data_IF_908003997428
#
_entry.id   IF_908003997428
#
_cell.length_a   1.000
_cell.length_b   1.000
_cell.length_c   1.000
_cell.angle_alpha   90.00
_cell.angle_beta   90.00
_cell.angle_gamma   90.00
#
_symmetry.space_group_name_H-M   'P 1'
#
loop_
_entity.id
_entity.type
_entity.pdbx_description
1 polymer ?
#
# COMPACT_ATOMS: atom_id res chain seq x y z
N UNK A 1 16.63 -8.08 16.40
CA UNK A 1 16.45 -7.03 15.33
C UNK A 1 15.38 -6.99 14.86
N UNK A 2 15.03 -5.87 14.65
CA UNK A 2 13.57 -5.26 14.82
C UNK A 2 13.07 -6.00 13.27
N UNK A 3 11.61 -6.55 13.07
CA UNK A 3 11.18 -7.56 12.31
C UNK A 3 10.16 -6.55 11.51
N UNK A 4 10.56 -5.62 10.80
CA UNK A 4 9.67 -4.64 9.93
C UNK A 4 9.83 -5.49 8.66
N UNK A 5 8.40 -5.46 8.38
CA UNK A 5 7.60 -5.33 6.84
C UNK A 5 6.90 -3.93 6.58
N UNK A 6 7.77 -3.30 5.39
CA UNK A 6 6.84 -2.47 4.69
C UNK A 6 5.90 -2.70 3.63
N UNK A 7 4.64 -2.45 4.03
CA UNK A 7 3.85 -2.80 3.38
C UNK A 7 3.13 -1.96 1.69
N UNK A 8 4.11 -1.23 1.98
CA UNK A 8 3.76 -0.24 0.67
C UNK A 8 4.99 0.12 -0.25
N UNK A 9 5.30 -0.75 -1.08
CA UNK A 9 6.89 -0.23 -1.89
C UNK A 9 6.53 -0.63 -3.06
N UNK A 10 7.45 -0.12 -3.89
CA UNK A 10 7.32 -0.26 -5.35
C UNK A 10 9.24 -0.36 -5.54
N UNK A 11 9.76 -0.94 -6.20
CA UNK A 11 10.72 -1.03 -7.32
C UNK A 11 10.44 0.19 -8.48
N UNK A 12 10.52 1.37 -9.27
CA UNK A 12 10.32 2.01 -10.09
C UNK A 12 11.55 1.40 -11.19
N UNK A 13 10.80 0.97 -12.36
CA UNK A 13 12.00 1.20 -13.75
C UNK A 13 11.27 2.75 -14.03
N UNK A 14 12.63 3.00 -15.46
CA UNK A 14 12.58 4.39 -15.85
C UNK A 14 11.10 4.66 -16.47
N UNK A 15 10.38 4.04 -17.21
CA UNK A 15 8.99 3.87 -17.81
C UNK A 15 8.10 4.67 -16.87
N UNK A 16 8.14 4.51 -15.49
CA UNK A 16 7.22 4.98 -13.86
C UNK A 16 7.98 6.47 -14.03
N UNK A 17 9.46 6.03 -13.72
CA UNK A 17 9.61 7.66 -13.66
C UNK A 17 9.86 8.60 -14.48
N UNK A 18 9.32 8.23 -15.62
CA UNK A 18 9.45 9.85 -16.79
C UNK A 18 7.49 9.85 -16.76
N UNK A 19 6.39 9.33 -15.79
CA UNK A 19 5.36 9.68 -16.31
C UNK A 19 5.26 11.08 -15.82
N UNK A 20 4.75 11.76 -16.71
CA UNK A 20 4.34 13.29 -16.54
C UNK A 20 3.55 13.52 -14.85
N UNK A 21 2.99 12.81 -14.46
CA UNK A 21 2.37 13.29 -13.39
C UNK A 21 2.82 12.97 -11.76
N UNK A 22 4.17 12.52 -11.93
CA UNK A 22 5.01 12.52 -10.73
C UNK A 22 6.19 13.52 -10.98
N UNK A 23 6.35 14.78 -11.72
CA UNK A 23 6.94 15.60 -12.08
C UNK A 23 6.68 16.99 -10.85
N UNK A 24 5.14 17.19 -10.27
CA UNK A 24 5.36 17.45 -8.98
C UNK A 24 5.07 17.34 -7.75
N UNK A 25 5.91 15.74 -7.82
CA UNK A 25 6.12 14.95 -6.43
C UNK A 25 7.73 14.83 -6.76
N UNK A 26 8.40 14.94 -7.60
CA UNK A 26 10.01 15.19 -7.46
C UNK A 26 10.46 16.11 -7.25
N UNK A 27 9.30 17.77 -8.04
CA UNK A 27 9.93 19.19 -7.54
C UNK A 27 9.91 19.14 -6.02
N UNK A 28 8.90 18.59 -5.05
CA UNK A 28 8.77 18.75 -3.75
C UNK A 28 9.33 17.79 -2.88
N UNK A 29 9.91 16.80 -3.62
CA UNK A 29 10.56 15.68 -2.74
C UNK A 29 11.83 16.17 -3.11
N UNK A 30 12.66 16.49 -3.88
CA UNK A 30 13.94 16.67 -4.43
C UNK A 30 14.41 15.48 -5.24
N UNK A 31 13.76 14.67 -5.43
CA UNK A 31 14.13 13.11 -5.79
C UNK A 31 14.46 13.67 -7.42
N UNK A 32 15.54 12.22 -7.68
CA UNK A 32 15.92 11.80 -8.72
C UNK A 32 15.05 11.49 -9.45
N UNK A 33 14.74 11.94 -11.02
CA UNK A 33 13.84 11.66 -11.80
C UNK A 33 14.32 9.95 -12.83
N UNK A 34 15.60 9.33 -12.02
CA UNK A 34 16.28 8.36 -12.54
C UNK A 34 15.49 7.31 -11.70
N UNK A 35 15.17 6.33 -12.14
CA UNK A 35 15.06 4.97 -11.67
C UNK A 35 16.14 4.48 -10.52
N UNK A 36 16.21 4.44 -9.12
CA UNK A 36 16.57 3.51 -8.16
C UNK A 36 17.40 2.28 -8.99
N UNK A 37 18.48 1.42 -9.21
CA UNK A 37 18.81 0.56 -8.54
C UNK A 37 17.95 -0.37 -8.01
N UNK A 38 18.36 -1.74 -7.93
CA UNK A 38 17.49 -2.72 -6.99
C UNK A 38 18.71 -2.68 -5.30
N UNK A 39 19.65 -2.64 -5.67
CA UNK A 39 20.91 -2.23 -5.32
C UNK A 39 20.33 -1.22 -3.91
N UNK A 40 19.98 -0.18 -4.16
CA UNK A 40 19.78 1.03 -3.69
C UNK A 40 18.63 0.89 -2.72
N UNK A 41 17.52 -0.01 -3.19
CA UNK A 41 15.95 -0.63 -2.31
C UNK A 41 17.00 -1.11 -1.36
N UNK A 42 17.35 -2.24 -1.46
CA UNK A 42 18.12 -3.25 -0.52
C UNK A 42 18.80 -2.34 0.78
N UNK A 43 19.28 -1.36 0.21
CA UNK A 43 20.32 -0.81 1.31
C UNK A 43 19.51 0.19 1.93
N UNK A 44 18.22 0.49 1.30
CA UNK A 44 17.64 1.40 2.12
C UNK A 44 16.48 0.29 2.62
N UNK A 45 16.29 -0.80 2.68
CA UNK A 45 15.74 -1.44 3.42
C UNK A 45 16.68 -1.94 4.63
N UNK A 46 18.03 -2.28 4.74
CA UNK A 46 18.99 -2.63 5.78
C UNK A 46 19.18 -1.45 6.41
N UNK A 47 19.36 -0.21 6.06
CA UNK A 47 19.50 0.79 6.57
C UNK A 47 18.33 1.09 7.93
N UNK A 48 16.88 0.81 7.74
CA UNK A 48 15.69 0.86 8.48
C UNK A 48 15.48 -0.24 9.10
N UNK A 49 16.29 -1.57 8.46
CA UNK A 49 15.96 -2.96 9.55
C UNK A 49 14.92 -3.49 8.92
N UNK A 50 14.73 -3.12 7.14
CA UNK A 50 13.30 -3.96 6.73
C UNK A 50 13.41 -5.24 6.21
N UNK A 51 13.14 -6.26 6.76
CA UNK A 51 13.57 -7.54 6.28
C UNK A 51 12.91 -7.94 5.39
N UNK A 52 11.17 -7.69 5.31
CA UNK A 52 10.66 -8.00 3.90
C UNK A 52 9.78 -6.24 3.47
N UNK A 53 9.89 -6.37 1.87
CA UNK A 53 9.19 -5.21 1.52
C UNK A 53 8.28 -6.11 0.16
N UNK A 54 6.47 -4.96 0.28
CA UNK A 54 6.11 -5.81 -0.26
C UNK A 54 5.73 -4.40 -1.77
N UNK A 55 6.48 -5.30 -3.07
CA UNK A 55 6.63 -4.48 -3.98
C UNK A 55 5.55 -4.55 -4.77
N UNK A 56 4.44 -3.57 -5.15
CA UNK A 56 3.73 -3.17 -5.92
C UNK A 56 3.90 -3.42 -7.45
N UNK A 57 3.37 -4.10 -8.34
CA UNK A 57 2.99 -3.76 -9.68
C UNK A 57 2.32 -2.56 -9.70
N UNK A 58 2.07 -1.69 -11.03
CA UNK A 58 1.22 -0.28 -11.33
C UNK A 58 0.47 -0.43 -12.84
N UNK A 59 -0.84 -0.21 -13.10
CA UNK A 59 -0.96 -0.88 -13.73
C UNK A 59 -2.40 0.93 -14.32
N UNK A 60 -2.10 1.61 -15.03
CA UNK A 60 -3.28 2.37 -15.01
C UNK A 60 -4.12 2.36 -16.73
N UNK A 61 -5.07 3.39 -16.90
CA UNK A 61 -6.00 3.08 -18.16
C UNK A 61 -4.71 3.17 -19.57
N UNK A 62 -3.27 3.66 -19.38
CA UNK A 62 -2.53 3.62 -20.37
C UNK A 62 -1.75 2.15 -20.75
N UNK A 63 -1.90 1.19 -19.78
CA UNK A 63 -1.25 0.15 -19.57
C UNK A 63 -0.74 -0.02 -18.16
N UNK A 64 0.14 -1.33 -18.53
CA UNK A 64 1.38 -1.44 -17.30
C UNK A 64 2.43 -0.28 -16.81
N UNK A 65 2.32 0.40 -15.80
CA UNK A 65 3.68 1.40 -15.61
C UNK A 65 5.07 0.27 -15.15
N UNK A 66 4.59 -0.96 -13.98
CA UNK A 66 5.28 -1.87 -13.92
C UNK A 66 4.44 -2.64 -13.67
N UNK A 67 5.17 -3.54 -14.81
CA UNK A 67 4.43 -5.10 -14.80
C UNK A 67 4.96 -5.70 -13.70
N UNK A 68 3.47 -7.19 -13.68
CA UNK A 68 3.53 -8.03 -12.14
C UNK A 68 4.35 -9.09 -12.67
N UNK A 69 5.11 -9.32 -14.38
CA UNK A 69 6.21 -10.33 -14.25
C UNK A 69 7.58 -9.13 -14.23
N UNK A 70 7.43 -7.81 -14.02
CA UNK A 70 8.98 -7.41 -13.53
C UNK A 70 9.06 -7.75 -12.01
N UNK A 71 7.89 -7.61 -11.19
CA UNK A 71 7.99 -7.59 -9.82
C UNK A 71 8.12 -8.97 -9.39
N UNK A 72 7.82 -10.23 -9.96
CA UNK A 72 7.51 -11.62 -9.79
C UNK A 72 9.17 -11.95 -10.28
N UNK A 73 10.37 -11.23 -11.27
CA UNK A 73 11.41 -11.58 -11.45
C UNK A 73 12.63 -11.11 -9.87
N UNK A 74 11.82 -9.49 -9.72
CA UNK A 74 12.68 -9.31 -8.65
C UNK A 74 12.24 -10.00 -7.09
N UNK A 75 11.11 -10.70 -7.15
CA UNK A 75 10.81 -11.20 -6.01
C UNK A 75 11.30 -13.02 -5.62
N UNK A 76 11.54 -13.17 -6.99
CA UNK A 76 12.31 -14.62 -7.31
C UNK A 76 13.51 -14.64 -7.19
N UNK A 77 14.23 -13.81 -7.58
CA UNK A 77 15.35 -13.16 -7.17
C UNK A 77 16.19 -12.99 -6.15
N UNK A 78 14.79 -12.40 -4.55
CA UNK A 78 14.93 -11.90 -3.68
C UNK A 78 14.20 -12.72 -2.81
N UNK A 79 13.50 -14.20 -2.32
CA UNK A 79 12.50 -14.47 -2.14
C UNK A 79 12.08 -14.18 -0.87
N UNK A 80 13.31 -13.84 -0.01
CA UNK A 80 13.91 -13.42 1.52
C UNK A 80 13.63 -12.05 1.97
N UNK A 81 13.65 -11.23 0.43
CA UNK A 81 13.27 -9.72 1.31
C UNK A 81 11.97 -9.26 0.40
N UNK A 82 11.67 -9.78 -0.10
CA UNK A 82 10.58 -8.94 -1.15
C UNK A 82 9.19 -10.10 -1.26
N UNK A 83 7.65 -9.34 -1.17
CA UNK A 83 6.43 -10.29 -1.56
C UNK A 83 5.93 -9.27 -2.27
N UNK A 84 5.08 -10.00 -3.90
CA UNK A 84 4.34 -9.51 -4.73
C UNK A 84 3.42 -8.89 -3.98
N UNK A 85 2.73 -7.75 -4.87
CA UNK A 85 1.47 -7.09 -4.70
C UNK A 85 1.08 -6.97 -6.04
N UNK A 86 0.21 -7.95 -6.86
CA UNK A 86 -0.40 -7.56 -8.07
C UNK A 86 -1.10 -6.25 -8.37
N UNK A 87 -0.77 -5.89 -9.86
CA UNK A 87 -2.11 -4.69 -10.33
C UNK A 87 -2.66 -5.52 -11.80
N UNK A 88 -4.07 -4.52 -11.56
CA UNK A 88 -4.73 -5.31 -13.34
C UNK A 88 -4.97 -3.90 -13.63
N UNK A 89 -5.65 -4.62 -15.14
CA UNK A 89 -6.36 -3.77 -16.07
C UNK A 89 -7.93 -3.68 -15.51
N UNK A 90 -8.18 -2.31 -15.04
CA UNK A 90 -9.58 -2.51 -14.59
C UNK A 90 -10.69 -2.25 -16.31
N UNK A 91 -10.21 -2.12 -16.88
CA UNK A 91 -10.60 -2.17 -18.48
C UNK A 91 -11.73 -3.36 -18.90
N UNK A 92 -10.66 -4.54 -18.68
CA UNK A 92 -10.86 -6.05 -18.73
C UNK A 92 -11.22 -7.17 -17.31
N UNK A 93 -12.02 -6.91 -17.42
CA UNK A 93 -12.59 -7.92 -15.66
C UNK A 93 -12.41 -9.32 -15.93
N UNK A 94 -12.00 -9.30 -16.96
CA UNK A 94 -11.83 -11.12 -17.09
C UNK A 94 -10.47 -11.48 -17.03
N UNK A 95 -9.39 -10.66 -17.69
CA UNK A 95 -8.16 -10.55 -18.05
C UNK A 95 -7.99 -10.20 -16.69
N UNK A 96 -8.25 -9.16 -16.20
CA UNK A 96 -8.15 -8.90 -14.39
C UNK A 96 -8.34 -9.96 -13.06
N UNK A 97 -9.44 -10.87 -13.52
CA UNK A 97 -9.44 -12.13 -12.68
C UNK A 97 -8.35 -13.03 -13.01
N UNK A 98 -8.31 -13.36 -14.16
CA UNK A 98 -7.33 -14.06 -14.41
C UNK A 98 -5.94 -13.90 -14.05
N UNK A 99 -5.54 -12.40 -14.25
CA UNK A 99 -4.27 -12.19 -13.68
C UNK A 99 -3.76 -12.30 -12.27
N UNK A 100 -5.29 -11.88 -11.62
CA UNK A 100 -5.05 -12.01 -9.72
C UNK A 100 -4.83 -13.89 -9.65
N UNK A 101 -5.40 -14.52 -10.36
CA UNK A 101 -5.36 -16.18 -10.03
C UNK A 101 -3.98 -16.22 -10.03
N UNK A 102 -3.41 -16.25 -11.41
CA UNK A 102 -2.00 -15.83 -11.55
C UNK A 102 -0.63 -15.69 -10.79
N UNK A 103 -1.19 -14.46 -10.60
CA UNK A 103 -0.15 -13.70 -9.45
C UNK A 103 -0.31 -14.29 -7.83
N UNK A 104 -1.41 -15.02 -7.77
CA UNK A 104 -1.52 -15.22 -6.22
C UNK A 104 -1.13 -16.74 -6.43
N UNK A 105 -1.29 -17.49 -7.39
CA UNK A 105 -0.52 -18.95 -7.71
C UNK A 105 1.12 -18.69 -7.73
N UNK A 106 1.97 -17.45 -8.04
CA UNK A 106 2.96 -17.45 -7.65
C UNK A 106 3.51 -16.80 -6.76
N UNK A 107 3.09 -16.68 -5.74
CA UNK A 107 2.84 -16.01 -4.57
C UNK A 107 2.83 -14.67 -4.34
N UNK A 108 1.96 -14.03 -5.28
CA UNK A 108 1.83 -12.39 -4.80
C UNK A 108 0.99 -12.80 -3.83
N UNK A 109 0.93 -11.47 -2.59
CA UNK A 109 0.11 -11.92 -1.45
C UNK A 109 -0.50 -10.80 -1.32
N UNK A 110 -1.43 -10.09 -2.14
CA UNK A 110 -2.15 -8.73 -2.49
C UNK A 110 -2.35 -8.37 -4.25
N UNK A 111 -3.46 -7.28 -3.76
CA UNK A 111 -3.66 -6.72 -5.25
C UNK A 111 -3.40 -5.41 -4.58
N UNK A 112 -3.25 -4.43 -5.63
CA UNK A 112 -3.12 -2.39 -5.61
C UNK A 112 -3.66 -2.12 -6.82
N UNK A 113 -4.69 -1.44 -6.69
CA UNK A 113 -4.95 -0.71 -7.66
C UNK A 113 -5.11 1.14 -6.84
N UNK A 114 -4.64 1.67 -7.83
CA UNK A 114 -4.83 3.51 -7.57
C UNK A 114 -5.78 3.92 -7.59
N UNK A 115 -6.99 4.52 -6.90
CA UNK A 115 -8.29 5.30 -7.76
C UNK A 115 -7.93 6.27 -8.37
N UNK A 116 -6.98 7.29 -8.15
CA UNK A 116 -6.96 8.97 -8.69
C UNK A 116 -5.95 8.09 -10.35
N UNK A 117 -5.37 7.55 -10.92
CA UNK A 117 -4.59 7.15 -11.29
C UNK A 117 -5.84 6.22 -12.76
N UNK A 118 -6.61 5.97 -12.16
CA UNK A 118 -7.99 5.53 -12.71
C UNK A 118 -8.87 6.90 -13.02
N UNK A 119 -9.30 7.49 -12.05
CA UNK A 119 -9.77 8.86 -12.14
C UNK A 119 -11.06 7.76 -11.60
N UNK A 120 -11.69 6.63 -10.90
CA UNK A 120 -12.88 5.85 -10.35
C UNK A 120 -12.85 5.66 -8.98
N UNK A 121 -13.37 5.82 -8.82
CA UNK A 121 -13.81 6.12 -6.82
C UNK A 121 -13.74 3.69 -7.13
N UNK A 122 -13.33 3.30 -5.66
CA UNK A 122 -12.91 2.18 -5.41
C UNK A 122 -14.54 1.44 -5.27
N UNK A 123 -15.77 2.57 -5.50
CA UNK A 123 -17.49 1.50 -5.61
C UNK A 123 -17.95 1.72 -6.73
N UNK A 124 -16.63 1.88 -7.87
CA UNK A 124 -16.95 2.00 -9.43
C UNK A 124 -17.01 0.61 -9.78
N UNK A 125 -18.27 0.21 -10.55
CA UNK A 125 -18.64 -0.93 -11.23
C UNK A 125 -17.58 -1.93 -11.47
N UNK A 126 -16.08 -2.17 -12.63
CA UNK A 126 -15.02 -1.86 -12.76
C UNK A 126 -13.95 -2.61 -11.64
N UNK A 127 -14.48 -2.82 -10.43
CA UNK A 127 -13.35 -2.64 -9.28
C UNK A 127 -14.01 -4.59 -8.86
N UNK A 128 -15.42 -4.29 -9.22
CA UNK A 128 -16.03 -6.06 -7.95
C UNK A 128 -15.49 -6.93 -9.06
N UNK A 129 -14.94 -7.13 -9.93
CA UNK A 129 -14.66 -8.13 -10.26
C UNK A 129 -13.27 -8.56 -9.66
N UNK A 130 -12.50 -7.36 -9.57
CA UNK A 130 -11.48 -7.63 -8.54
C UNK A 130 -11.57 -7.60 -6.82
N UNK A 131 -12.38 -7.42 -6.34
CA UNK A 131 -12.91 -7.69 -5.62
C UNK A 131 -13.10 -9.31 -4.99
N UNK A 132 -14.09 -9.69 -6.53
CA UNK A 132 -14.63 -11.25 -6.21
C UNK A 132 -13.28 -12.17 -6.18
N UNK A 133 -12.30 -11.60 -6.80
CA UNK A 133 -10.76 -12.15 -7.04
C UNK A 133 -9.90 -12.48 -5.89
N UNK A 134 -10.27 -10.88 -5.16
CA UNK A 134 -9.24 -11.36 -3.71
C UNK A 134 -9.86 -12.04 -2.85
N UNK A 135 -11.30 -12.31 -2.67
CA UNK A 135 -12.03 -13.19 -1.70
C UNK A 135 -11.94 -14.31 -2.17
N UNK A 136 -11.99 -14.58 -3.07
CA UNK A 136 -11.82 -15.97 -3.64
C UNK A 136 -10.04 -16.64 -3.56
N UNK A 137 -9.55 -15.71 -3.74
CA UNK A 137 -7.64 -15.87 -3.55
C UNK A 137 -7.76 -16.04 -2.06
N UNK A 138 -7.97 -15.60 -1.30
CA UNK A 138 -8.07 -15.24 0.08
C UNK A 138 -6.48 -14.08 0.21
N UNK A 139 -6.46 -13.09 -0.96
CA UNK A 139 -6.25 -12.34 -0.10
C UNK A 139 -5.86 -10.50 -0.47
N UNK A 140 -5.78 -9.98 0.26
CA UNK A 140 -5.86 -8.45 0.98
C UNK A 140 -6.14 -7.51 -0.74
N UNK A 141 -7.02 -6.62 -0.77
CA UNK A 141 -7.11 -5.54 -1.50
C UNK A 141 -6.62 -4.17 -1.27
N UNK A 142 -5.28 -3.79 -1.29
CA UNK A 142 -4.51 -2.37 -0.93
C UNK A 142 -5.03 -1.38 -2.40
N UNK A 143 -5.22 0.03 -1.71
CA UNK A 143 -5.94 1.18 -2.58
C UNK A 143 -5.36 2.57 -1.66
N UNK A 144 -5.20 3.47 -2.45
CA UNK A 144 -4.59 4.69 -1.76
C UNK A 144 -6.25 5.27 -1.43
N UNK A 145 -6.26 5.93 -0.50
CA UNK A 145 -7.00 6.41 0.23
C UNK A 145 -6.34 8.03 0.65
N UNK A 146 -7.52 9.31 0.77
CA UNK A 146 -6.82 10.62 1.14
C UNK A 146 -6.29 11.11 -0.50
N UNK A 147 -5.59 12.40 0.17
CA UNK A 147 -4.89 13.13 -0.60
C UNK A 147 -4.24 12.81 -2.36
N UNK A 148 -4.25 13.10 -3.16
CA UNK A 148 -3.41 12.49 -4.15
C UNK A 148 -2.02 13.15 -4.41
N UNK A 149 -0.60 13.07 -4.00
CA UNK A 149 0.36 13.93 -4.42
C UNK A 149 0.76 14.29 -5.60
N UNK A 150 0.57 13.44 -6.42
CA UNK A 150 0.35 13.71 -8.15
C UNK A 150 -0.21 14.75 -7.93
N UNK A 151 -0.62 16.01 -9.41
CA UNK A 151 -1.54 16.92 -9.59
C UNK A 151 -3.00 16.53 -10.05
N UNK A 152 -3.46 15.60 -9.47
CA UNK A 152 -4.41 14.41 -9.71
C UNK A 152 -5.56 14.85 -8.83
N UNK A 153 -7.08 14.61 -8.87
CA UNK A 153 -7.94 14.81 -8.17
C UNK A 153 -7.74 13.53 -7.08
N UNK A 154 -8.27 14.04 -5.97
CA UNK A 154 -7.97 13.49 -4.83
C UNK A 154 -9.50 12.73 -4.66
N UNK A 155 -10.50 13.44 -5.32
CA UNK A 155 -11.89 12.76 -4.83
C UNK A 155 -11.76 11.18 -4.74
N UNK A 156 -11.53 10.40 -5.95
CA UNK A 156 -11.43 9.35 -6.39
C UNK A 156 -10.80 8.34 -4.97
N UNK A 157 -10.17 8.77 -4.29
CA UNK A 157 -9.64 8.39 -2.91
C UNK A 157 -9.92 8.41 -1.61
N UNK A 158 -11.05 9.37 -2.00
CA UNK A 158 -12.09 9.56 -0.36
C UNK A 158 -12.55 8.72 0.25
N UNK A 159 -12.57 8.51 1.38
CA UNK A 159 -13.05 7.04 2.45
C UNK A 159 -14.29 6.94 2.05
N UNK A 160 -15.44 8.17 2.64
CA UNK A 160 -16.70 7.89 2.37
C UNK A 160 -17.62 8.69 1.61
N UNK A 161 -18.22 8.17 0.24
CA UNK A 161 -18.98 7.01 0.92
C UNK A 161 -18.17 5.76 -0.04
N UNK A 162 -17.11 5.96 -0.73
CA UNK A 162 -16.83 5.29 -1.78
C UNK A 162 -15.92 3.31 -0.89
N UNK A 163 -15.50 3.86 0.02
CA UNK A 163 -14.62 2.06 0.29
C UNK A 163 -16.25 1.87 1.40
N UNK A 164 -16.71 3.14 2.56
CA UNK A 164 -18.05 2.49 2.90
C UNK A 164 -19.15 1.55 1.85
N UNK A 165 -19.28 1.69 0.98
CA UNK A 165 -20.27 0.73 0.24
C UNK A 165 -19.18 -0.17 -0.37
N UNK A 166 -18.14 -0.43 -0.35
CA UNK A 166 -17.71 -2.02 -1.02
C UNK A 166 -17.45 -2.17 0.37
N UNK A 167 -17.15 -2.15 1.74
CA UNK A 167 -17.21 -2.95 2.69
C UNK A 167 -18.16 -3.32 2.81
N UNK A 168 -19.70 -2.65 2.65
CA UNK A 168 -20.90 -3.37 3.12
C UNK A 168 -21.27 -4.54 2.19
N UNK A 169 -20.87 -3.86 0.91
CA UNK A 169 -21.43 -5.16 -0.21
C UNK A 169 -20.47 -6.13 -0.60
N UNK A 170 -19.03 -6.31 0.24
CA UNK A 170 -18.05 -7.10 0.25
C UNK A 170 -17.76 -7.47 1.80
N UNK A 171 -18.60 -8.20 2.91
CA UNK A 171 -18.00 -8.03 3.99
C UNK A 171 -16.38 -9.19 4.51
N UNK A 172 -16.22 -9.97 3.15
CA UNK A 172 -15.24 -10.76 3.38
C UNK A 172 -14.01 -9.92 3.03
N UNK A 173 -14.08 -9.02 2.13
CA UNK A 173 -13.06 -8.68 1.42
C UNK A 173 -12.15 -7.62 2.77
N UNK A 174 -10.57 -8.21 2.29
CA UNK A 174 -9.54 -7.62 3.34
C UNK A 174 -9.16 -6.71 2.75
N UNK A 175 -9.27 -5.13 3.08
CA UNK A 175 -9.01 -3.88 2.37
C UNK A 175 -8.00 -3.64 3.33
N UNK A 176 -6.98 -2.82 2.47
CA UNK A 176 -5.36 -2.11 3.14
C UNK A 176 -5.33 -0.64 2.67
N UNK A 177 -6.06 0.47 3.55
CA UNK A 177 -6.06 1.62 2.66
C UNK A 177 -4.77 2.35 3.25
N UNK A 178 -3.59 2.78 2.09
CA UNK A 178 -2.44 3.15 2.03
C UNK A 178 -2.42 5.05 2.37
N UNK A 179 -1.54 5.40 2.68
CA UNK A 179 -1.62 6.90 3.09
C UNK A 179 -2.09 7.78 4.12
N UNK A 180 -2.67 6.66 4.88
CA UNK A 180 -3.04 7.12 6.39
C UNK A 180 -4.65 8.37 5.82
N UNK A 181 -5.30 8.66 4.71
CA UNK A 181 -6.63 9.08 4.77
C UNK A 181 -6.61 10.69 4.48
N UNK A 182 -5.54 11.41 4.55
CA UNK A 182 -5.56 12.70 5.05
C UNK A 182 -5.96 13.53 3.45
N UNK A 183 -7.00 14.85 3.65
CA UNK A 183 -7.93 15.00 4.84
C UNK A 183 -8.69 14.54 5.70
N UNK A 184 -9.43 13.66 4.66
CA UNK A 184 -10.77 13.00 5.02
C UNK A 184 -9.90 11.48 6.41
N UNK A 185 -9.36 12.15 7.65
CA UNK A 185 -9.05 11.23 8.64
C UNK A 185 -9.74 10.95 9.62
N UNK A 186 -11.17 11.85 9.96
CA UNK A 186 -12.25 11.26 10.36
C UNK A 186 -13.13 9.95 9.90
N UNK A 187 -12.89 10.47 8.42
CA UNK A 187 -14.01 9.32 7.64
C UNK A 187 -12.98 8.09 7.88
N UNK A 188 -11.54 7.65 8.10
CA UNK A 188 -10.91 6.51 7.67
C UNK A 188 -10.82 5.94 9.57
N UNK A 189 -10.76 6.78 10.47
CA UNK A 189 -11.08 6.17 12.05
C UNK A 189 -12.40 6.03 12.21
N UNK A 190 -13.46 6.38 10.76
CA UNK A 190 -14.84 5.77 11.38
C UNK A 190 -14.67 4.38 10.63
N UNK A 191 -14.54 4.32 9.34
CA UNK A 191 -14.22 3.21 8.70
C UNK A 191 -13.73 2.22 9.41
N UNK A 192 -12.17 1.99 10.12
CA UNK A 192 -11.13 1.07 10.84
C UNK A 192 -12.19 0.76 12.02
N UNK A 193 -13.11 1.57 12.57
CA UNK A 193 -13.98 1.21 13.89
C UNK A 193 -14.69 0.50 13.42
N UNK A 194 -15.50 0.51 12.38
CA UNK A 194 -17.06 -0.07 11.74
C UNK A 194 -16.82 -1.27 11.13
N UNK A 195 -15.46 -1.91 10.74
CA UNK A 195 -15.13 -2.77 9.58
C UNK A 195 -14.48 -3.18 10.20
N UNK A 196 -14.40 -4.85 10.65
CA UNK A 196 -13.22 -5.95 11.12
C UNK A 196 -12.33 -6.08 9.84
N UNK A 197 -12.63 -6.32 8.77
CA UNK A 197 -11.67 -6.08 7.78
C UNK A 197 -10.97 -4.96 6.75
N UNK A 198 -11.52 -3.84 7.54
CA UNK A 198 -10.45 -2.40 6.97
C UNK A 198 -9.57 -2.28 7.71
N UNK A 199 -8.14 -2.19 7.04
CA UNK A 199 -6.83 -1.48 7.48
C UNK A 199 -6.51 -0.33 7.31
N UNK A 200 -5.00 -0.25 7.96
CA UNK A 200 -4.59 1.53 7.58
C UNK A 200 -3.52 1.57 7.65
N UNK A 201 -2.61 1.81 6.50
CA UNK A 201 -1.09 1.84 6.45
C UNK A 201 -0.23 2.87 6.53
N UNK A 202 0.70 3.75 6.97
CA UNK A 202 1.26 4.97 6.92
C UNK A 202 1.78 5.10 5.85
N UNK A 203 2.18 4.85 4.66
CA UNK A 203 3.12 5.09 3.89
C UNK A 203 2.70 6.43 3.11
N UNK A 204 3.50 7.20 2.81
CA UNK A 204 4.07 8.36 1.97
C UNK A 204 4.48 9.55 3.37
N UNK A 205 4.02 9.68 4.64
CA UNK A 205 3.99 9.97 6.14
C UNK A 205 5.63 9.34 6.75
N UNK A 206 6.18 10.94 7.23
CA UNK A 206 7.22 10.39 7.96
C UNK A 206 6.50 10.12 9.04
N UNK A 207 6.64 9.21 10.31
CA UNK A 207 5.79 8.52 11.72
C UNK A 207 5.48 9.91 12.58
N UNK A 208 6.74 10.56 12.47
CA UNK A 208 6.32 11.65 13.79
C UNK A 208 5.63 12.78 12.95
N UNK A 209 4.96 12.85 11.90
CA UNK A 209 4.21 13.73 10.99
C UNK A 209 2.47 13.46 10.89
N UNK A 210 2.42 11.97 11.56
CA UNK A 210 1.09 11.48 11.68
C UNK A 210 0.07 12.65 12.33
N UNK A 211 -1.20 12.39 11.79
CA UNK A 211 -1.90 12.98 12.91
C UNK A 211 -1.81 12.56 14.05
N UNK A 212 -1.99 13.61 14.93
CA UNK A 212 -2.22 12.95 16.51
C UNK A 212 -3.47 11.60 16.96
N UNK A 213 -4.46 11.71 16.54
CA UNK A 213 -5.54 11.09 16.68
C UNK A 213 -5.31 9.67 16.23
N UNK A 214 -4.53 9.30 14.75
CA UNK A 214 -3.87 8.34 14.36
C UNK A 214 -3.62 7.88 15.15
N UNK A 215 -2.13 8.57 15.96
CA UNK A 215 -1.11 7.80 16.85
C UNK A 215 -1.63 7.48 18.23
N UNK A 216 -2.64 8.14 18.80
CA UNK A 216 -3.30 7.46 19.52
C UNK A 216 -4.68 6.09 19.65
N UNK A 217 -4.83 6.52 18.46
CA UNK A 217 -5.65 5.59 17.82
C UNK A 217 -4.31 4.00 17.93
N UNK A 218 -3.65 3.87 16.84
CA UNK A 218 -2.73 3.25 16.73
C UNK A 218 -1.76 2.68 18.15
N UNK A 219 -1.33 3.66 19.05
CA UNK A 219 -1.02 3.30 20.48
C UNK A 219 -2.26 2.20 21.41
N UNK A 220 -3.71 2.71 21.30
CA UNK A 220 -4.44 2.04 22.24
C UNK A 220 -5.75 0.91 21.04
N UNK A 221 -7.11 1.31 20.99
CA UNK A 221 -7.63 0.34 20.65
C UNK A 221 -7.65 -0.02 19.22
N UNK A 222 -7.05 0.77 17.87
CA UNK A 222 -6.38 0.52 16.53
C UNK A 222 -5.15 -0.52 16.46
N UNK A 223 -4.27 -0.85 17.65
CA UNK A 223 -2.72 -1.05 17.63
C UNK A 223 -2.73 -2.38 16.63
N UNK A 224 -3.89 -3.26 16.38
CA UNK A 224 -4.05 -4.01 15.40
C UNK A 224 -4.11 -3.94 14.08
N UNK A 225 -4.71 -2.60 13.71
CA UNK A 225 -5.60 -2.40 12.84
C UNK A 225 -4.21 -1.67 11.90
N UNK A 226 -3.14 -0.79 12.04
CA UNK A 226 -2.75 -0.24 11.86
C UNK A 226 -1.25 -0.51 11.05
N UNK A 227 -0.63 -0.39 9.75
CA UNK A 227 0.36 -1.14 9.51
C UNK A 227 1.48 -0.14 9.22
N UNK A 228 2.92 -0.33 9.30
CA UNK A 228 3.93 0.23 8.46
C UNK A 228 3.72 0.33 7.53
N UNK A 229 4.10 1.39 6.39
CA UNK A 229 4.55 1.56 5.30
C UNK A 229 5.43 3.11 4.84
N UNK A 230 6.07 3.06 3.89
CA UNK A 230 6.96 3.64 3.33
C UNK A 230 6.36 4.61 2.23
N UNK A 231 6.09 4.11 1.21
CA UNK A 231 5.44 4.49 -0.41
C UNK A 231 6.90 4.33 -0.55
N UNK A 232 8.15 3.77 -0.30
CA UNK A 232 9.35 3.82 -1.22
C UNK A 232 9.12 3.71 -2.56
N UNK A 233 9.97 4.33 -3.55
CA UNK A 233 11.18 5.19 -3.25
C UNK A 233 10.52 6.83 -2.48
N UNK A 234 9.56 7.32 -2.55
CA UNK A 234 9.21 8.64 -2.27
C UNK A 234 9.30 8.89 -1.04
N UNK A 235 9.84 8.07 0.17
CA UNK A 235 9.95 7.93 1.04
C UNK A 235 10.97 7.15 1.59
N UNK A 236 12.01 7.09 1.94
CA UNK A 236 13.07 5.95 2.38
C UNK A 236 12.62 5.62 3.79
N UNK A 237 12.50 3.77 3.97
CA UNK A 237 11.77 3.67 5.84
C UNK A 237 12.73 4.12 6.42
N UNK A 238 13.85 4.70 6.49
CA UNK A 238 14.35 5.38 7.16
C UNK A 238 13.74 6.37 7.43
N UNK A 239 13.43 7.14 6.62
CA UNK A 239 12.94 8.59 6.89
C UNK A 239 11.31 8.40 7.37
N UNK A 240 10.79 7.42 6.70
CA UNK A 240 9.47 7.04 7.00
C UNK A 240 9.19 6.61 8.98
N UNK A 241 10.01 6.07 8.92
CA UNK A 241 10.58 5.82 10.77
C UNK A 241 11.12 6.73 11.94
N UNK A 242 11.69 7.67 11.44
CA UNK A 242 12.27 8.77 11.97
C UNK A 242 11.25 9.31 13.11
N UNK A 243 12.26 9.50 14.63
CA UNK A 243 11.57 10.09 15.18
C UNK A 243 10.61 8.92 16.00
N UNK A 244 10.33 7.56 15.20
CA UNK A 244 9.45 6.37 16.27
C UNK A 244 9.49 6.91 17.56
N UNK A 245 9.90 6.60 18.03
CA UNK A 245 10.40 6.65 19.95
C UNK A 245 9.62 7.79 20.20
N UNK A 246 9.59 9.16 19.79
CA UNK A 246 8.57 10.00 20.06
C UNK A 246 7.32 9.77 19.94
N UNK A 247 6.71 8.56 19.49
CA UNK A 247 5.51 8.60 19.15
C UNK A 247 5.05 7.05 20.53
N UNK A 248 5.62 6.68 21.25
CA UNK A 248 5.58 6.34 22.83
C UNK A 248 4.42 5.23 22.59
N UNK A 249 4.58 4.46 21.60
CA UNK A 249 3.85 3.68 21.54
C UNK A 249 3.68 2.12 22.55
N UNK A 250 4.49 1.95 23.24
CA UNK A 250 4.59 0.94 24.00
C UNK A 250 5.35 -0.02 22.92
N UNK A 251 5.88 -1.36 23.84
CA UNK A 251 6.52 -2.22 23.44
C UNK A 251 5.30 -3.56 22.46
N UNK A 252 4.52 -3.61 22.72
CA UNK A 252 3.59 -4.92 22.26
C UNK A 252 2.73 -3.67 20.79
N UNK A 253 2.16 -2.42 20.91
CA UNK A 253 1.64 -1.52 19.89
C UNK A 253 3.37 -1.33 18.43
N UNK A 254 4.48 -0.96 19.34
CA UNK A 254 5.26 -0.73 18.12
C UNK A 254 5.57 -2.08 17.41
N UNK A 255 5.50 -3.52 17.91
CA UNK A 255 5.80 -5.10 17.07
C UNK A 255 4.74 -5.39 16.05
N UNK A 256 3.38 -4.61 16.72
CA UNK A 256 2.45 -5.16 15.83
C UNK A 256 2.19 -3.88 14.30
N UNK A 257 2.67 -2.85 14.66
CA UNK A 257 2.69 -1.78 13.82
C UNK A 257 3.86 -2.18 12.55
N UNK A 258 5.10 -2.32 13.68
CA UNK A 258 5.96 -2.51 12.33
C UNK A 258 6.04 -3.69 11.69
N UNK A 259 5.47 -4.86 12.02
CA UNK A 259 5.42 -5.79 11.56
C UNK A 259 3.97 -6.89 11.60
N UNK A 260 3.81 -7.36 13.12
CA UNK A 260 2.84 -8.58 13.75
C UNK A 260 1.88 -7.96 12.39
N UNK A 261 1.08 -6.60 12.32
CA UNK A 261 0.13 -6.55 11.51
C UNK A 261 0.14 -7.12 10.18
N UNK A 262 1.20 -6.69 9.50
CA UNK A 262 1.73 -7.30 8.50
C UNK A 262 1.59 -8.73 7.83
N UNK A 263 2.19 -9.46 8.86
CA UNK A 263 2.49 -10.61 8.54
C UNK A 263 1.16 -11.76 9.08
N UNK A 264 0.14 -11.12 9.73
CA UNK A 264 -0.86 -11.34 9.59
C UNK A 264 -2.29 -11.27 8.51
N UNK A 265 -2.31 -9.56 8.04
CA UNK A 265 -2.84 -9.50 6.62
C UNK A 265 -2.37 -10.18 5.74
N UNK A 266 -1.59 -10.16 5.64
CA UNK A 266 -1.12 -10.76 4.31
C UNK A 266 -0.56 -12.03 4.21
N UNK A 267 -0.54 -12.90 5.31
CA UNK A 267 0.34 -14.38 5.70
C UNK A 267 1.47 -14.66 5.03
N UNK A 268 2.21 -13.21 5.89
CA UNK A 268 3.60 -14.00 5.21
C UNK A 268 4.15 -14.81 6.13
N UNK A 269 5.24 -16.00 6.24
CA UNK A 269 6.03 -16.61 7.13
C UNK A 269 6.88 -15.46 7.95
N UNK A 270 6.51 -16.12 9.18
CA UNK A 270 7.33 -15.44 10.30
C UNK A 270 8.86 -15.57 9.79
#
# INVERSE_FOLDING_TARGET
>A
MADVVDVWMQQPNQHFMDQPWLASLLRWTGMSPRAPRLQATLDAMDEAGVRVGLLSAWHGPGGALISNDEVAEIVSAHPDRFAGVASVDLTDPVRAVREIRRCVRNGFVGVRVVPWLWNLPPNDRRYYPVYVACVEEDVPFCTQIGHTGPLCPSEPGRPIPYLDEVLLDFPDLVVVGGHVGYPWMAEVLSLVTKYPNFFVDTSAYAVHRLPAELVEFLRGRGRERVLFGSNYPMLTPAQALNRLAGLDLGATAAELFLGGNARRVFALPN
#
